data_IF_149003640398
#
_entry.id   IF_149003640398
#
_cell.length_a   1.000
_cell.length_b   1.000
_cell.length_c   1.000
_cell.angle_alpha   90.00
_cell.angle_beta   90.00
_cell.angle_gamma   90.00
#
_symmetry.space_group_name_H-M   'P 1'
#
loop_
_entity.id
_entity.type
_entity.pdbx_description
1 polymer ?
#
# COMPACT_ATOMS: atom_id res chain seq x y z
N UNK A 1 9.31 27.75 -19.74
CA UNK A 1 9.92 26.18 -20.46
C UNK A 1 10.15 25.38 -18.89
N UNK A 2 9.46 24.54 -18.71
CA UNK A 2 9.12 23.44 -17.36
C UNK A 2 10.62 22.96 -17.34
N UNK A 3 11.52 22.75 -16.19
CA UNK A 3 12.83 21.90 -16.66
C UNK A 3 12.34 21.28 -15.84
N UNK A 4 13.11 19.94 -16.61
CA UNK A 4 13.20 18.49 -16.26
C UNK A 4 13.68 18.09 -14.47
N UNK A 5 12.81 17.34 -13.54
CA UNK A 5 13.67 16.88 -12.47
C UNK A 5 13.34 15.11 -13.05
N UNK A 6 14.54 14.97 -13.36
CA UNK A 6 15.04 13.79 -13.77
C UNK A 6 16.39 13.73 -12.94
N UNK A 7 16.54 12.42 -11.86
CA UNK A 7 17.47 12.27 -10.70
C UNK A 7 17.85 12.95 -9.48
N UNK A 8 17.02 12.24 -8.56
CA UNK A 8 17.82 11.82 -7.04
C UNK A 8 17.44 10.17 -7.18
N UNK A 9 17.96 9.59 -7.59
CA UNK A 9 18.15 8.26 -6.76
C UNK A 9 18.55 7.92 -5.75
N UNK A 10 18.80 8.54 -4.60
CA UNK A 10 19.64 7.87 -3.02
C UNK A 10 19.09 6.56 -2.99
N UNK A 11 20.07 5.51 -3.16
CA UNK A 11 20.23 4.21 -3.11
C UNK A 11 21.06 4.36 -1.44
N UNK A 12 20.17 4.52 -0.30
CA UNK A 12 20.23 4.32 0.79
C UNK A 12 19.94 2.70 1.08
N UNK A 13 20.69 1.57 1.37
CA UNK A 13 20.39 0.46 2.29
C UNK A 13 19.17 0.98 3.13
N UNK A 14 18.05 0.26 2.92
CA UNK A 14 17.02 0.18 4.22
C UNK A 14 16.57 -1.21 4.32
N UNK A 15 17.06 -2.07 5.25
CA UNK A 15 16.44 -3.33 5.85
C UNK A 15 15.68 -2.66 5.83
N UNK A 16 14.53 -3.54 5.43
CA UNK A 16 12.93 -3.52 5.99
C UNK A 16 11.77 -2.52 5.59
N UNK A 17 11.10 -3.07 4.26
CA UNK A 17 10.26 -2.42 4.03
C UNK A 17 9.22 -1.51 4.84
N UNK A 18 8.91 -0.22 4.81
CA UNK A 18 8.16 0.08 3.77
C UNK A 18 8.14 1.30 3.31
N UNK A 19 7.20 1.52 2.21
CA UNK A 19 6.24 2.56 1.35
C UNK A 19 5.69 3.45 2.55
N UNK A 20 6.17 4.66 2.86
CA UNK A 20 5.86 5.52 3.89
C UNK A 20 4.49 6.41 3.24
N UNK A 21 4.37 6.23 1.90
CA UNK A 21 3.62 6.90 0.23
C UNK A 21 3.03 6.00 -0.37
N UNK A 22 1.85 6.29 -0.46
CA UNK A 22 1.40 5.03 -1.31
C UNK A 22 0.87 6.10 -2.67
N UNK A 23 1.09 5.63 -3.42
CA UNK A 23 0.68 6.40 -4.83
C UNK A 23 -0.81 5.35 -5.65
N UNK A 24 -2.49 5.63 -5.75
CA UNK A 24 -3.30 5.26 -6.28
C UNK A 24 -3.78 5.70 -7.52
N UNK A 25 -4.41 4.96 -8.13
CA UNK A 25 -5.33 5.49 -9.38
C UNK A 25 -6.47 6.39 -8.58
N UNK A 26 -6.62 7.32 -8.76
CA UNK A 26 -8.04 7.78 -7.73
C UNK A 26 -9.41 7.08 -8.59
N UNK A 27 -9.65 7.08 -9.64
CA UNK A 27 -11.10 6.66 -10.57
C UNK A 27 -11.10 5.45 -10.32
N UNK A 28 -9.86 4.40 -10.01
CA UNK A 28 -10.11 3.11 -10.08
C UNK A 28 -10.47 3.09 -8.12
N UNK A 29 -10.60 4.26 -7.50
CA UNK A 29 -11.73 3.96 -5.41
C UNK A 29 -12.81 4.74 -5.87
N UNK A 30 -13.19 4.25 -4.99
CA UNK A 30 -14.70 4.77 -4.49
C UNK A 30 -14.94 5.17 -3.30
N UNK A 31 -14.79 6.33 -2.46
CA UNK A 31 -14.47 6.95 -1.74
C UNK A 31 -16.17 6.96 -0.77
N UNK A 32 -16.25 6.64 0.55
CA UNK A 32 -15.29 6.87 1.16
C UNK A 32 -14.44 5.64 1.40
N UNK A 33 -13.01 6.37 1.55
CA UNK A 33 -11.88 5.19 2.33
C UNK A 33 -12.20 4.88 3.62
N UNK A 34 -11.85 3.80 4.18
CA UNK A 34 -12.01 3.49 5.55
C UNK A 34 -10.73 2.76 6.08
N UNK A 35 -10.24 3.49 7.02
CA UNK A 35 -8.86 2.36 7.66
C UNK A 35 -9.39 1.43 9.10
N UNK A 36 -8.79 0.19 8.98
CA UNK A 36 -9.10 -0.74 10.31
C UNK A 36 -8.01 -1.54 9.81
N UNK A 37 -8.27 -2.36 11.54
CA UNK A 37 -7.34 -3.53 11.41
C UNK A 37 -7.67 -5.03 10.48
N UNK A 38 -7.16 -5.55 10.61
CA UNK A 38 -7.52 -6.71 9.93
C UNK A 38 -8.55 -8.23 10.40
N UNK A 39 -9.12 -8.39 10.13
CA UNK A 39 -10.05 -9.25 9.90
C UNK A 39 -9.76 -10.70 9.55
N UNK A 40 -10.04 -11.77 10.21
CA UNK A 40 -9.45 -13.53 9.53
C UNK A 40 -10.42 -13.35 8.28
N UNK A 41 -9.18 -13.89 7.54
CA UNK A 41 -9.99 -14.07 6.16
C UNK A 41 -9.42 -13.27 5.04
N UNK A 42 -9.20 -11.64 5.40
CA UNK A 42 -8.58 -10.83 4.47
C UNK A 42 -7.74 -11.47 3.47
N UNK A 43 -7.95 -10.70 2.33
CA UNK A 43 -7.03 -11.15 1.33
C UNK A 43 -7.40 -9.43 0.46
N UNK A 44 -5.62 -9.39 -0.48
CA UNK A 44 -5.65 -8.63 -1.32
C UNK A 44 -4.92 -9.21 -2.57
N UNK A 45 -4.40 -8.53 -3.89
CA UNK A 45 -3.87 -8.84 -5.13
C UNK A 45 -2.21 -8.26 -4.95
N UNK A 46 -1.48 -8.47 -3.68
CA UNK A 46 0.06 -7.64 -3.88
C UNK A 46 0.42 -7.40 -5.29
N UNK A 47 0.94 -5.95 -5.18
CA UNK A 47 1.66 -5.25 -6.33
C UNK A 47 2.76 -6.27 -6.86
N UNK A 48 2.69 -6.26 -8.68
CA UNK A 48 3.44 -7.12 -9.01
C UNK A 48 3.74 -8.75 -9.07
N UNK A 49 2.33 -9.46 -7.98
CA UNK A 49 1.84 -10.48 -8.13
C UNK A 49 0.68 -10.74 -8.65
N UNK A 50 0.91 -11.97 -9.07
CA UNK A 50 -0.43 -12.94 -9.93
C UNK A 50 -1.50 -13.08 -8.72
N UNK A 51 -2.71 -13.04 -8.84
CA UNK A 51 -3.28 -13.56 -7.87
C UNK A 51 -3.89 -12.85 -6.51
N UNK A 52 -4.78 -13.42 -5.62
CA UNK A 52 -4.99 -12.83 -4.62
C UNK A 52 -4.40 -14.14 -3.85
N UNK A 53 -3.49 -12.92 -2.45
CA UNK A 53 -3.17 -13.13 -1.16
C UNK A 53 -3.65 -13.12 0.32
N UNK A 54 -3.54 -13.94 1.27
CA UNK A 54 -4.52 -14.07 2.43
C UNK A 54 -2.92 -12.97 3.26
N UNK A 55 -4.20 -11.81 3.70
CA UNK A 55 -2.72 -10.63 4.59
C UNK A 55 -2.41 -11.66 5.70
N UNK A 56 -2.83 -12.38 6.37
CA UNK A 56 -2.50 -14.25 7.14
C UNK A 56 -0.69 -13.97 6.87
N UNK A 57 -0.89 -14.77 5.52
CA UNK A 57 0.22 -15.50 4.59
C UNK A 57 1.60 -14.41 4.32
N UNK A 58 1.00 -13.14 3.75
CA UNK A 58 1.69 -12.02 3.59
C UNK A 58 2.43 -11.50 5.09
N UNK A 59 2.13 -11.20 5.67
CA UNK A 59 2.56 -10.95 7.03
C UNK A 59 3.58 -12.15 7.62
N UNK A 60 3.25 -13.18 7.75
CA UNK A 60 4.19 -14.65 7.33
C UNK A 60 5.81 -14.37 6.83
N UNK A 61 5.48 -14.22 5.78
CA UNK A 61 6.93 -13.59 4.66
C UNK A 61 7.35 -13.06 4.97
N UNK A 62 6.64 -11.55 5.31
CA UNK A 62 7.53 -10.34 6.10
C UNK A 62 8.01 -10.55 7.36
N UNK A 63 7.96 -11.82 8.18
CA UNK A 63 8.51 -12.07 9.01
C UNK A 63 7.97 -10.87 10.08
N UNK A 64 7.09 -10.28 10.02
CA UNK A 64 6.37 -9.61 10.91
C UNK A 64 5.74 -10.56 12.12
N UNK A 65 6.08 -9.93 13.48
CA UNK A 65 5.98 -10.34 14.70
C UNK A 65 4.17 -10.53 15.05
N UNK A 66 4.15 -11.26 15.60
CA UNK A 66 2.44 -12.00 15.75
C UNK A 66 1.85 -10.83 16.78
N UNK A 67 2.31 -10.54 17.67
CA UNK A 67 2.07 -9.07 18.77
C UNK A 67 1.99 -7.53 17.69
N UNK A 68 2.76 -7.24 16.35
CA UNK A 68 2.60 -6.27 15.62
C UNK A 68 1.25 -6.03 14.67
N UNK A 69 0.82 -7.30 14.22
CA UNK A 69 0.12 -7.77 13.16
C UNK A 69 -1.10 -7.23 12.87
N UNK A 70 -1.66 -7.20 14.39
CA UNK A 70 -3.20 -6.88 14.49
C UNK A 70 -3.09 -5.64 14.79
N UNK A 71 -1.92 -4.47 14.95
CA UNK A 71 -1.68 -3.28 14.92
C UNK A 71 -1.26 -2.61 13.42
N UNK A 72 -1.42 -2.94 12.62
CA UNK A 72 -0.85 -2.72 11.03
C UNK A 72 -2.07 -2.52 10.46
N UNK A 73 -2.94 -1.07 10.19
CA UNK A 73 -4.39 -0.39 9.60
C UNK A 73 -4.22 -1.43 7.81
N UNK A 74 -5.38 -1.56 7.91
CA UNK A 74 -5.66 -2.12 6.47
C UNK A 74 -6.35 -0.33 6.04
N UNK A 75 -5.80 0.28 4.96
CA UNK A 75 -6.73 1.14 3.91
C UNK A 75 -7.79 0.10 3.27
N UNK A 76 -9.01 0.81 2.94
CA UNK A 76 -10.24 -0.24 2.55
C UNK A 76 -11.00 0.86 1.66
N UNK A 77 -11.04 0.71 0.12
CA UNK A 77 -12.49 0.79 -0.42
C UNK A 77 -13.20 -0.64 -0.55
N UNK A 78 -14.76 -0.35 -0.49
CA UNK A 78 -15.79 -0.78 -0.62
C UNK A 78 -15.95 -2.17 0.13
N UNK A 79 -14.74 -2.60 0.88
CA UNK A 79 -15.13 -3.57 1.48
C UNK A 79 -13.40 -4.38 1.23
N UNK A 80 -12.68 -3.87 0.44
CA UNK A 80 -11.97 -4.42 -0.85
C UNK A 80 -10.30 -4.31 -0.04
N UNK A 81 -9.34 -4.70 0.70
CA UNK A 81 -8.35 -3.94 0.89
C UNK A 81 -7.30 -3.32 -0.18
N UNK A 82 -7.02 -2.41 -0.25
CA UNK A 82 -6.22 -1.78 -1.06
C UNK A 82 -5.18 -1.10 -0.71
N UNK A 83 -4.67 -1.56 0.83
CA UNK A 83 -3.11 -1.06 0.68
C UNK A 83 -3.36 -1.58 2.23
N UNK A 84 -2.23 -2.55 2.16
CA UNK A 84 -1.69 -2.63 3.73
C UNK A 84 -0.66 -1.11 4.24
N UNK A 85 -0.88 -0.66 5.06
CA UNK A 85 -0.28 0.52 5.50
C UNK A 85 0.93 0.37 5.88
N UNK A 86 1.62 1.29 5.14
CA UNK A 86 3.15 1.13 5.60
C UNK A 86 3.70 -0.75 5.41
N UNK A 87 3.13 -1.15 3.99
CA UNK A 87 4.03 -2.10 3.67
C UNK A 87 3.75 -2.52 2.40
N UNK A 88 2.38 -2.88 1.46
CA UNK A 88 1.81 -3.01 -0.09
C UNK A 88 0.86 -2.66 -0.48
N UNK A 89 0.38 -2.13 -1.70
CA UNK A 89 -0.71 -1.61 -2.02
C UNK A 89 -1.28 -3.02 -3.01
N UNK A 90 -2.33 -2.81 -3.08
CA UNK A 90 -2.76 -4.26 -4.08
C UNK A 90 -3.19 -3.40 -5.81
N UNK A 91 -2.69 -4.38 -6.14
CA UNK A 91 -1.68 -4.58 -7.69
C UNK A 91 -3.18 -3.71 -8.51
N UNK A 92 -4.56 -4.06 -8.27
CA UNK A 92 -6.11 -3.73 -9.23
C UNK A 92 -5.60 -1.89 -9.40
N UNK A 93 -5.45 -1.56 -7.97
CA UNK A 93 -5.57 0.37 -7.41
C UNK A 93 -4.38 1.01 -7.98
N UNK A 94 -3.13 0.24 -8.31
CA UNK A 94 -1.82 1.09 -9.12
C UNK A 94 -2.12 2.00 -9.80
N UNK A 95 -1.16 2.88 -10.04
CA UNK A 95 -0.66 3.63 -10.94
C UNK A 95 -0.32 3.23 -12.36
N UNK A 96 -1.48 3.42 -13.32
CA UNK A 96 -0.50 2.67 -14.98
C UNK A 96 -0.90 3.85 -15.73
N UNK A 97 -0.14 3.43 -16.92
CA UNK A 97 -0.55 4.79 -18.14
C UNK A 97 -1.32 5.26 -18.56
N UNK A 98 -2.41 4.66 -18.20
CA UNK A 98 -3.84 5.32 -18.34
C UNK A 98 -4.53 5.91 -16.70
N UNK A 99 -3.60 6.19 -15.64
CA UNK A 99 -4.02 6.92 -14.40
C UNK A 99 -3.91 8.30 -14.93
N UNK A 100 -5.15 9.50 -14.43
CA UNK A 100 -5.30 10.77 -15.29
C UNK A 100 -5.38 11.42 -13.92
N UNK A 101 -5.75 10.63 -12.89
CA UNK A 101 -5.55 11.14 -11.32
C UNK A 101 -4.93 10.74 -10.49
N UNK A 102 -3.91 11.06 -9.56
CA UNK A 102 -3.55 10.38 -8.90
C UNK A 102 -4.01 10.76 -7.08
N UNK A 103 -4.40 9.79 -6.25
CA UNK A 103 -4.77 10.13 -4.94
C UNK A 103 -2.98 9.63 -3.73
N UNK A 104 -2.61 10.54 -3.38
CA UNK A 104 -1.11 10.17 -2.38
C UNK A 104 -1.53 10.27 -1.16
N UNK A 105 -0.96 9.33 -0.56
CA UNK A 105 -1.31 8.95 0.91
C UNK A 105 -0.05 8.85 1.35
N UNK A 106 0.21 9.67 2.48
CA UNK A 106 1.47 9.47 3.55
C UNK A 106 1.05 9.18 4.93
N UNK A 107 2.24 8.54 5.52
CA UNK A 107 2.07 8.34 6.72
C UNK A 107 3.16 9.09 7.22
N UNK A 108 1.95 10.01 8.65
CA UNK A 108 2.95 11.27 8.99
C UNK A 108 3.60 10.56 10.62
N UNK A 109 4.96 11.04 10.74
CA UNK A 109 5.43 10.17 11.94
C UNK A 109 5.32 11.52 12.60
N UNK A 110 4.88 11.59 13.97
CA UNK A 110 5.32 12.56 14.92
C UNK A 110 5.91 12.15 15.68
N UNK A 111 7.25 12.53 16.21
CA UNK A 111 8.26 12.06 17.36
C UNK A 111 8.11 13.29 18.36
#
# INVERSE_FOLDING_TARGET
SFMDLKEKVVLNEVSGFPEEEVFFDFDKLKPPLFLRNRKKGDRFCPLGMKGSKKIKDFFIDLKIPVEKRGKIPLLVNRGQVVWIVGHRIDERFKVDNNTIKILTIKILKHF
#
